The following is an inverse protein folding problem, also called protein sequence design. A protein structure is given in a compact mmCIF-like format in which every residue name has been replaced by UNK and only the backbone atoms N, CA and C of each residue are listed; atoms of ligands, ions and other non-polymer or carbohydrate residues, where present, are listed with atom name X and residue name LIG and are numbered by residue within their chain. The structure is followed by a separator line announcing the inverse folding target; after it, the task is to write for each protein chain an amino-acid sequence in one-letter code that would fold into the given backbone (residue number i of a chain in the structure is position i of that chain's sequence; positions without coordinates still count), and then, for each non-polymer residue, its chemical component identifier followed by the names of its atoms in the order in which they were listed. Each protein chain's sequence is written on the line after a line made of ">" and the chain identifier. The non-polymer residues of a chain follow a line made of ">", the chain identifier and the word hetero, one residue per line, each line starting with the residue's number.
data_IF_702141167926
#
_entry.id   IF_702141167926
#
_cell.length_a   1.000
_cell.length_b   1.000
_cell.length_c   1.000
_cell.angle_alpha   90.00
_cell.angle_beta   90.00
_cell.angle_gamma   90.00
#
_symmetry.space_group_name_H-M   'P 1'
#
loop_
_entity.id
_entity.type
_entity.pdbx_description
1 polymer ?
#
# COMPACT_ATOMS: atom_id res chain seq x y z
N UNK A 1 16.48 -9.23 6.00
CA UNK A 1 16.12 -7.82 5.68
C UNK A 1 14.84 -7.13 6.35
N UNK A 2 14.21 -6.55 6.33
CA UNK A 2 13.02 -5.78 6.99
C UNK A 2 12.78 -4.48 5.92
N UNK A 3 11.81 -4.57 4.61
CA UNK A 3 11.34 -3.09 4.07
C UNK A 3 10.17 -3.13 4.73
N UNK A 4 9.40 -1.80 4.93
CA UNK A 4 8.16 -1.24 4.94
C UNK A 4 8.00 -0.58 3.77
N UNK A 5 7.09 -0.62 3.21
CA UNK A 5 6.65 0.37 2.04
C UNK A 5 4.96 1.07 2.43
N UNK A 6 4.86 2.16 2.71
CA UNK A 6 3.50 2.63 3.10
C UNK A 6 2.60 3.32 1.61
N UNK A 7 1.90 2.79 1.64
CA UNK A 7 1.56 2.94 0.66
C UNK A 7 0.37 1.48 0.52
N UNK A 8 -0.23 1.34 -1.27
CA UNK A 8 -0.96 0.47 -2.08
C UNK A 8 -0.85 0.86 -3.28
N UNK A 9 -0.81 2.03 -4.00
CA UNK A 9 -0.96 2.64 -4.97
C UNK A 9 -0.34 1.60 -6.07
N UNK A 10 0.22 2.73 -7.13
CA UNK A 10 1.33 1.88 -8.48
C UNK A 10 2.48 2.16 -8.14
N UNK A 11 3.22 2.98 -7.04
CA UNK A 11 3.86 3.26 -6.71
C UNK A 11 4.78 2.46 -5.70
N UNK A 12 3.98 1.92 -4.57
CA UNK A 12 4.19 1.11 -4.11
C UNK A 12 4.37 -0.72 -4.54
N UNK A 13 3.53 -1.04 -5.46
CA UNK A 13 3.22 -1.86 -5.95
C UNK A 13 4.50 -2.48 -6.74
N UNK A 14 4.42 -1.21 -7.86
CA UNK A 14 6.18 -1.21 -8.77
C UNK A 14 7.39 -1.32 -7.69
N UNK A 15 7.41 -0.95 -6.31
CA UNK A 15 8.59 -1.24 -5.82
C UNK A 15 8.77 -2.31 -4.83
N UNK A 16 7.15 -2.93 -5.06
CA UNK A 16 7.41 -4.18 -3.84
C UNK A 16 7.81 -5.53 -4.96
N UNK A 17 7.27 -5.04 -6.51
CA UNK A 17 7.40 -6.02 -7.02
C UNK A 17 9.30 -5.89 -7.60
N UNK A 18 9.45 -4.58 -7.72
CA UNK A 18 11.04 -5.16 -7.98
C UNK A 18 11.92 -5.40 -7.24
N UNK A 19 11.72 -5.55 -6.05
CA UNK A 19 12.36 -5.45 -4.64
C UNK A 19 12.08 -7.20 -4.56
N UNK A 20 10.88 -8.23 -4.91
CA UNK A 20 10.80 -8.89 -4.97
C UNK A 20 11.96 -9.96 -5.90
N UNK A 21 11.89 -9.36 -7.48
CA UNK A 21 12.62 -9.57 -8.38
C UNK A 21 14.07 -9.39 -8.20
N UNK A 22 14.90 -8.88 -7.35
CA UNK A 22 16.38 -8.78 -7.13
C UNK A 22 16.22 -9.56 -5.71
N UNK A 23 15.69 -9.61 -4.60
CA UNK A 23 15.58 -10.05 -3.74
C UNK A 23 14.88 -10.41 -3.23
N UNK A 24 14.79 -12.04 -3.15
CA UNK A 24 13.71 -13.00 -2.69
C UNK A 24 13.44 -13.47 -1.30
N UNK A 25 14.50 -12.71 -0.55
CA UNK A 25 14.48 -12.93 1.00
C UNK A 25 13.93 -12.41 2.07
N UNK A 26 13.46 -11.10 1.14
CA UNK A 26 13.73 -9.52 1.90
C UNK A 26 12.59 -10.19 3.19
N UNK A 27 11.90 -9.27 3.75
CA UNK A 27 10.79 -9.46 4.53
C UNK A 27 9.89 -7.97 3.87
N UNK A 28 9.14 -8.13 3.19
CA UNK A 28 7.89 -6.96 2.48
C UNK A 28 7.04 -6.91 3.19
N UNK A 29 6.64 -5.76 4.07
CA UNK A 29 5.63 -5.05 4.87
C UNK A 29 4.62 -3.82 4.25
N UNK A 30 3.34 -4.33 3.38
CA UNK A 30 3.00 -2.96 2.92
C UNK A 30 1.77 -2.31 3.78
N UNK A 31 1.57 -1.28 3.74
CA UNK A 31 0.65 -0.62 4.91
C UNK A 31 -0.82 0.06 4.04
N UNK A 32 -1.46 -0.28 3.91
CA UNK A 32 -2.44 0.62 3.30
C UNK A 32 -3.44 1.34 4.16
N UNK A 33 -4.01 2.89 4.43
CA UNK A 33 -5.02 2.85 5.12
C UNK A 33 -6.48 2.59 4.51
N UNK A 34 -6.23 2.50 2.93
CA UNK A 34 -7.33 1.56 2.31
C UNK A 34 -7.83 0.11 2.56
N UNK A 35 -8.97 -0.03 2.62
CA UNK A 35 -9.47 -1.59 2.98
C UNK A 35 -9.38 -2.53 1.66
N UNK A 36 -9.31 -2.01 0.55
CA UNK A 36 -9.19 -2.66 -0.98
C UNK A 36 -7.45 -2.98 -1.35
N UNK A 37 -7.73 -3.80 -2.10
CA UNK A 37 -6.53 -4.40 -2.99
C UNK A 37 -6.07 -3.15 -4.31
N UNK A 38 -4.83 -3.87 -4.59
CA UNK A 38 -4.10 -2.97 -5.19
C UNK A 38 -5.30 -3.26 -6.80
N UNK A 39 -5.78 -1.83 -7.11
CA UNK A 39 -6.68 -1.74 -8.46
C UNK A 39 -6.23 -0.46 -9.19
N UNK A 40 -6.64 -0.87 -10.57
CA UNK A 40 -6.66 0.47 -11.85
C UNK A 40 -7.12 1.44 -11.66
N UNK A 41 -6.72 2.49 -11.13
CA UNK A 41 -7.68 3.66 -10.58
C UNK A 41 -8.19 4.65 -11.48
N UNK A 42 -7.40 4.61 -12.70
CA UNK A 42 -7.84 5.08 -14.29
C UNK A 42 -9.34 4.23 -14.50
N UNK A 43 -9.58 3.07 -14.25
CA UNK A 43 -10.68 2.10 -14.20
C UNK A 43 -11.90 2.21 -13.30
N UNK A 44 -11.43 3.37 -12.36
CA UNK A 44 -12.59 3.39 -11.33
C UNK A 44 -13.93 4.03 -12.07
N UNK A 45 -13.67 4.59 -13.09
CA UNK A 45 -14.84 5.39 -13.70
C UNK A 45 -15.99 4.69 -14.64
N UNK A 46 -15.05 3.85 -14.44
CA UNK A 46 -16.29 2.08 -15.50
C UNK A 46 -16.75 1.53 -14.61
N UNK A 47 -16.17 1.27 -13.16
CA UNK A 47 -16.78 0.46 -12.28
C UNK A 47 -18.24 1.56 -11.61
N UNK A 48 -17.64 2.61 -11.47
CA UNK A 48 -18.82 3.33 -10.61
C UNK A 48 -19.72 3.85 -11.91
N UNK A 49 -19.69 3.60 -13.25
CA UNK A 49 -20.67 3.78 -14.47
C UNK A 49 -21.74 2.26 -14.70
N UNK A 50 -21.16 1.30 -13.80
CA UNK A 50 -21.97 0.58 -13.95
C UNK A 50 -21.12 -0.79 -14.92
N UNK A 51 -20.15 -0.34 -15.20
CA UNK A 51 -19.93 -1.14 -16.77
C UNK A 51 -18.73 -2.16 -16.31
N UNK A 52 -18.08 -2.15 -14.97
CA UNK A 52 -17.12 -3.41 -14.83
C UNK A 52 -17.74 -3.26 -13.45
N UNK A 53 -17.51 -4.62 -12.88
CA UNK A 53 -17.67 -5.19 -11.12
C UNK A 53 -16.08 -4.75 -11.29
N UNK A 54 -15.95 -4.52 -9.77
CA UNK A 54 -14.95 -4.09 -8.89
C UNK A 54 -13.60 -5.62 -9.49
N UNK A 55 -14.28 -6.58 -9.24
CA UNK A 55 -13.27 -7.47 -9.12
C UNK A 55 -12.09 -7.22 -10.43
N UNK A 56 -12.60 -7.11 -11.44
CA UNK A 56 -12.17 -6.73 -12.87
C UNK A 56 -10.91 -5.83 -12.73
N UNK A 57 -11.16 -4.70 -12.08
CA UNK A 57 -10.09 -3.98 -11.96
C UNK A 57 -9.03 -4.02 -11.33
N UNK A 58 -9.35 -5.12 -10.31
CA UNK A 58 -8.01 -5.21 -9.49
C UNK A 58 -7.17 -5.80 -10.08
N UNK A 59 -6.17 -5.63 -9.89
CA UNK A 59 -4.84 -5.61 -10.24
C UNK A 59 -3.67 -7.37 -9.61
N UNK A 60 -3.85 -6.55 -8.45
CA UNK A 60 -3.39 -7.34 -7.49
C UNK A 60 -4.39 -7.93 -6.32
N UNK A 61 -4.15 -9.14 -6.59
CA UNK A 61 -5.37 -10.09 -5.22
C UNK A 61 -4.77 -10.47 -4.53
N UNK A 62 -5.32 -10.97 -3.10
CA UNK A 62 -4.37 -11.49 -1.98
C UNK A 62 -3.78 -12.30 -2.52
N UNK A 63 -3.92 -13.37 -3.78
CA UNK A 63 -3.04 -14.64 -4.15
C UNK A 63 -1.67 -13.58 -4.23
N UNK A 64 -1.82 -12.77 -4.86
CA UNK A 64 -0.28 -11.95 -5.77
C UNK A 64 0.38 -11.93 -4.81
N UNK A 65 -0.28 -10.97 -3.63
CA UNK A 65 0.44 -10.79 -2.05
C UNK A 65 1.25 -12.15 -1.42
N UNK A 66 0.25 -13.09 -1.49
CA UNK A 66 0.82 -14.37 -0.81
C UNK A 66 1.89 -15.29 -1.34
N UNK A 67 1.52 -14.80 -3.01
CA UNK A 67 2.74 -15.65 -4.07
C UNK A 67 3.84 -15.32 -3.62
N UNK A 68 3.78 -13.58 -3.75
CA UNK A 68 5.16 -13.06 -3.66
C UNK A 68 6.02 -12.78 -1.99
N UNK A 69 5.12 -13.40 -0.84
CA UNK A 69 5.25 -13.32 0.12
C UNK A 69 5.74 -12.09 0.60
N UNK A 70 4.85 -11.10 0.71
CA UNK A 70 4.20 -9.67 1.04
C UNK A 70 2.71 -9.56 1.90
N UNK A 71 3.51 -9.36 3.20
CA UNK A 71 2.52 -9.39 4.08
C UNK A 71 1.54 -7.56 3.98
N UNK A 72 0.47 -7.69 3.41
CA UNK A 72 -0.38 -6.45 3.39
C UNK A 72 -1.17 -6.26 4.29
N UNK A 73 -1.30 -5.01 4.86
CA UNK A 73 -2.23 -4.57 6.33
C UNK A 73 -2.69 -3.74 5.87
N UNK A 74 -3.85 -4.06 4.97
CA UNK A 74 -5.48 -3.02 5.05
C UNK A 74 -5.55 -2.63 5.99
N UNK A 75 -6.58 -1.32 5.54
CA UNK A 75 -7.01 -1.03 6.82
C UNK A 75 -6.27 -0.02 8.17
N UNK A 76 -5.09 0.05 7.85
CA UNK A 76 -4.12 0.76 8.36
C UNK A 76 -3.65 1.62 8.43
N UNK A 77 -4.10 2.87 9.65
CA UNK A 77 -3.32 3.83 9.17
C UNK A 77 -1.94 4.09 9.82
N UNK A 78 -1.02 5.18 9.63
CA UNK A 78 0.60 5.51 9.87
C UNK A 78 0.07 6.77 10.92
N UNK A 79 0.25 6.62 11.79
CA UNK A 79 0.40 7.68 12.70
C UNK A 79 1.64 8.47 12.85
N UNK A 80 3.15 8.11 12.97
CA UNK A 80 4.29 8.73 12.89
C UNK A 80 5.42 7.64 12.43
N UNK A 81 6.65 8.61 12.36
CA UNK A 81 8.02 6.92 12.19
C UNK A 81 9.01 7.63 13.00
N UNK A 82 9.30 6.64 13.29
CA UNK A 82 10.37 7.23 14.37
C UNK A 82 11.63 7.02 13.71
N UNK A 83 12.35 7.66 13.10
CA UNK A 83 13.66 7.31 12.01
C UNK A 83 15.01 7.03 12.87
N UNK A 84 15.15 7.82 14.67
CA UNK A 84 15.48 7.57 15.30
C UNK A 84 15.91 5.67 15.69
N UNK A 85 14.74 5.25 15.69
CA UNK A 85 14.92 3.69 15.68
C UNK A 85 14.11 2.95 15.11
N UNK A 86 14.16 3.42 14.15
CA UNK A 86 13.91 2.93 12.71
C UNK A 86 12.83 2.19 13.15
N UNK A 87 11.51 3.16 13.31
CA UNK A 87 9.72 2.39 13.62
C UNK A 87 9.24 2.97 12.85
N UNK A 88 8.09 2.44 12.55
CA UNK A 88 6.96 2.80 11.99
C UNK A 88 5.65 2.57 13.04
N UNK A 89 4.84 3.64 13.04
CA UNK A 89 3.54 3.28 14.11
C UNK A 89 2.59 3.55 13.72
N UNK A 90 1.54 2.82 14.36
CA UNK A 90 -0.48 3.24 13.69
C UNK A 90 -0.83 2.61 14.25
N UNK A 91 -2.55 2.37 13.86
CA UNK A 91 -3.03 1.45 14.57
C UNK A 91 -2.58 -0.01 14.80
N UNK A 92 -1.83 -0.50 14.06
CA UNK A 92 -1.16 -1.62 13.73
C UNK A 92 -0.29 -1.86 15.18
N UNK A 93 0.47 -1.03 15.76
CA UNK A 93 0.94 -0.87 16.81
C UNK A 93 2.54 -0.30 16.19
N UNK A 94 3.77 -0.87 16.31
CA UNK A 94 4.64 -0.28 16.03
C UNK A 94 5.33 -1.76 15.36
N UNK A 95 6.24 -1.43 14.44
CA UNK A 95 7.24 -2.02 13.66
C UNK A 95 8.21 -1.91 13.19
N UNK A 96 9.47 -2.07 13.33
CA UNK A 96 10.71 -2.06 13.07
C UNK A 96 11.19 -2.70 11.13
N UNK A 97 11.84 -1.81 10.95
CA UNK A 97 12.13 -1.49 9.24
C UNK A 97 13.83 -1.20 9.36
N UNK A 98 14.65 -1.99 8.51
CA UNK A 98 15.84 -1.95 8.26
C UNK A 98 15.79 -0.95 6.87
N UNK A 99 14.65 -0.35 5.54
CA UNK A 99 14.56 0.49 4.81
C UNK A 99 13.21 0.74 4.89
N UNK A 100 12.89 1.77 4.62
CA UNK A 100 11.27 2.36 4.56
C UNK A 100 10.82 3.23 3.45
N UNK A 101 10.36 2.98 2.31
CA UNK A 101 9.57 3.61 1.21
C UNK A 101 7.79 4.04 1.80
N UNK A 102 8.07 5.45 1.51
CA UNK A 102 7.12 6.49 1.26
C UNK A 102 6.16 6.28 0.04
N UNK A 103 5.37 5.72 -0.11
CA UNK A 103 4.49 5.65 -1.36
C UNK A 103 2.89 6.28 -1.08
N UNK A 104 2.30 7.06 0.07
CA UNK A 104 1.43 7.05 0.08
C UNK A 104 0.42 8.30 -1.01
N UNK A 105 1.28 8.59 -1.82
CA UNK A 105 0.25 8.78 -2.97
C UNK A 105 -0.25 10.25 -2.29
N UNK A 106 -1.54 10.61 -2.98
CA UNK A 106 -2.03 11.84 -2.45
C UNK A 106 -3.48 11.94 -2.16
N UNK A 107 -4.16 12.56 -1.08
CA UNK A 107 -4.86 13.11 -0.86
C UNK A 107 -5.93 14.10 -1.64
N UNK A 108 -7.73 14.38 -2.42
CA UNK A 108 -8.05 15.42 -2.90
C UNK A 108 -8.30 16.46 -1.66
N UNK A 109 -7.83 17.64 -1.80
CA UNK A 109 -7.61 19.15 -1.15
C UNK A 109 -8.68 20.08 -0.82
N UNK A 110 -9.43 20.20 -0.17
CA UNK A 110 -10.48 20.75 -0.26
C UNK A 110 -10.16 21.93 0.16
N UNK A 111 -10.92 22.91 -0.12
CA UNK A 111 -11.13 24.46 -0.11
C UNK A 111 -11.51 24.93 1.49
N UNK A 112 -10.73 25.96 1.85
CA UNK A 112 -11.52 26.07 3.30
C UNK A 112 -12.82 26.73 3.46
N UNK A 113 -13.46 27.00 2.59
CA UNK A 113 -14.99 27.21 2.60
C UNK A 113 -16.01 26.02 2.11
N UNK A 114 -15.45 25.46 1.77
CA UNK A 114 -15.84 23.73 1.65
C UNK A 114 -15.71 22.79 2.61
N UNK A 115 -17.33 22.72 3.18
CA UNK A 115 -18.06 22.38 4.59
C UNK A 115 -18.84 21.17 4.08
#
# INVERSE_FOLDING_TARGET
>A
MKTIIIGNGVAANSAASAIREYEKENNITMISDESLFFYARPRLTEYLAGKSPFEKIIIHDETWYEKNNIDLLRGASVSSIDTEHRMVCGSFGKLKYDKLLIASGASPSFPPFYN
#
